data_IF_618122483523
#
_entry.id   IF_618122483523
#
_cell.length_a   1.000
_cell.length_b   1.000
_cell.length_c   1.000
_cell.angle_alpha   90.00
_cell.angle_beta   90.00
_cell.angle_gamma   90.00
#
_symmetry.space_group_name_H-M   'P 1'
#
loop_
_entity.id
_entity.type
_entity.pdbx_description
1 polymer ?
#
# COMPACT_ATOMS: atom_id res chain seq x y z
N UNK A 1 0.20 -17.33 7.12
CA UNK A 1 -0.28 -15.79 7.13
C UNK A 1 0.29 -15.08 7.55
N UNK A 2 0.52 -14.18 6.51
CA UNK A 2 1.57 -12.92 6.50
C UNK A 2 1.11 -11.85 7.81
N UNK A 3 1.93 -11.21 8.43
CA UNK A 3 1.89 -10.68 9.39
C UNK A 3 1.21 -9.24 9.47
N UNK A 4 0.18 -9.39 8.45
CA UNK A 4 0.02 -8.01 8.34
C UNK A 4 -0.78 -7.20 9.52
N UNK A 5 -1.24 -7.63 10.58
CA UNK A 5 -1.51 -7.59 11.88
C UNK A 5 -0.55 -6.34 12.88
N UNK A 6 1.29 -6.64 12.60
CA UNK A 6 1.94 -5.97 12.58
C UNK A 6 2.16 -4.69 11.72
N UNK A 7 1.73 -4.75 10.64
CA UNK A 7 1.72 -3.17 9.99
C UNK A 7 0.63 -2.66 10.12
N UNK A 8 -0.15 -3.37 10.48
CA UNK A 8 -1.80 -2.36 11.04
C UNK A 8 -1.49 -2.12 12.19
N UNK A 9 -0.89 -2.40 13.17
CA UNK A 9 -0.63 -1.61 14.15
C UNK A 9 0.57 -0.44 14.15
N UNK A 10 1.40 -1.00 13.72
CA UNK A 10 3.04 0.07 14.08
C UNK A 10 2.41 0.92 13.07
N UNK A 11 1.72 1.06 12.05
CA UNK A 11 1.79 1.73 10.86
C UNK A 11 0.26 2.93 10.74
N UNK A 12 -0.50 2.13 11.64
CA UNK A 12 -2.32 2.98 12.26
C UNK A 12 -2.06 4.55 12.12
N UNK A 13 -0.68 5.06 12.76
CA UNK A 13 -0.46 6.26 12.83
C UNK A 13 0.39 7.26 11.74
N UNK A 14 0.68 6.72 10.41
CA UNK A 14 1.67 7.10 9.26
C UNK A 14 0.47 7.05 8.10
N UNK A 15 -1.40 6.41 8.47
CA UNK A 15 -2.08 6.90 7.69
C UNK A 15 -3.62 7.37 8.35
N UNK A 16 -3.40 9.05 8.97
CA UNK A 16 -4.48 9.35 9.80
C UNK A 16 -5.45 9.74 8.54
N UNK A 17 -7.13 9.01 9.11
CA UNK A 17 -7.85 9.90 8.41
C UNK A 17 -8.19 11.10 8.58
N UNK A 18 -8.00 12.05 7.23
CA UNK A 18 -8.59 13.19 7.01
C UNK A 18 -10.17 13.39 7.03
N UNK A 19 -10.10 14.48 7.70
CA UNK A 19 -11.69 14.37 7.78
C UNK A 19 -12.72 14.14 7.07
N UNK A 20 -13.62 12.97 7.02
CA UNK A 20 -14.34 12.89 5.95
C UNK A 20 -14.13 11.50 4.85
N UNK A 21 -12.49 10.80 4.93
CA UNK A 21 -12.35 9.48 4.22
C UNK A 21 -12.07 8.81 5.42
N UNK A 22 -12.28 7.61 5.66
CA UNK A 22 -11.93 6.32 6.18
C UNK A 22 -10.22 6.69 5.93
N UNK A 23 -9.48 5.88 7.08
CA UNK A 23 -8.73 5.86 7.33
C UNK A 23 -7.83 5.12 5.52
N UNK A 24 -6.56 5.54 5.25
CA UNK A 24 -6.29 4.38 4.44
C UNK A 24 -5.86 3.00 5.02
N UNK A 25 -6.38 1.89 4.20
CA UNK A 25 -5.42 0.87 5.37
C UNK A 25 -4.26 0.63 4.58
N UNK A 26 -3.52 -0.04 5.77
CA UNK A 26 -2.34 0.06 6.01
C UNK A 26 -1.48 -0.99 5.44
N UNK A 27 -2.45 -2.24 5.26
CA UNK A 27 -2.33 -3.06 4.01
C UNK A 27 -2.37 -2.68 2.62
N UNK A 28 -2.95 -1.88 2.32
CA UNK A 28 -3.43 -1.21 0.86
C UNK A 28 -2.01 -0.43 0.26
N UNK A 29 -1.69 0.51 1.24
CA UNK A 29 -0.14 1.13 1.44
C UNK A 29 0.86 0.59 0.72
N UNK A 30 0.86 -0.66 2.48
CA UNK A 30 2.62 -1.71 2.14
C UNK A 30 2.45 -2.15 1.19
N UNK A 31 1.05 -2.80 0.50
CA UNK A 31 1.22 -3.63 -0.65
C UNK A 31 1.60 -3.09 -1.94
N UNK A 32 0.95 -1.38 -2.45
CA UNK A 32 1.39 -0.93 -3.47
C UNK A 32 2.41 -0.35 -3.23
N UNK A 33 3.27 -0.38 -2.28
CA UNK A 33 4.68 -0.01 -1.96
C UNK A 33 5.67 -1.58 -2.60
N UNK A 34 5.57 -2.36 -1.87
CA UNK A 34 5.81 -3.95 -2.40
C UNK A 34 5.58 -3.78 -3.86
N UNK A 35 4.46 -3.54 -4.41
CA UNK A 35 4.25 -3.98 -5.81
C UNK A 35 5.01 -3.28 -6.74
N UNK A 36 5.46 -1.80 -6.22
CA UNK A 36 6.25 -0.67 -6.83
C UNK A 36 7.93 -1.24 -6.92
N UNK A 37 7.95 -2.01 -5.94
CA UNK A 37 9.57 -2.41 -5.87
C UNK A 37 10.11 -3.69 -6.48
N UNK A 38 8.76 -4.39 -6.13
CA UNK A 38 9.08 -5.85 -7.11
C UNK A 38 8.94 -5.50 -8.58
N UNK A 39 7.99 -5.06 -9.33
CA UNK A 39 8.42 -4.39 -10.62
C UNK A 39 8.64 -3.29 -10.94
N UNK A 40 9.21 -2.62 -10.57
CA UNK A 40 9.71 -1.25 -11.07
C UNK A 40 8.80 -0.18 -11.53
N UNK A 41 7.77 -0.36 -10.79
CA UNK A 41 6.72 1.19 -11.54
C UNK A 41 6.79 1.99 -10.84
N UNK A 42 6.03 2.71 -11.83
CA UNK A 42 5.70 4.31 -11.40
C UNK A 42 4.37 4.51 -9.98
N UNK A 43 4.16 5.71 -9.66
CA UNK A 43 2.92 6.31 -9.19
C UNK A 43 1.62 5.32 -9.95
N UNK A 44 1.90 5.82 -11.01
CA UNK A 44 0.43 5.52 -11.90
C UNK A 44 0.68 4.28 -12.73
N UNK A 45 1.60 3.74 -12.76
CA UNK A 45 1.79 2.40 -13.13
C UNK A 45 1.42 1.51 -12.19
N UNK A 46 1.74 1.14 -11.16
CA UNK A 46 1.10 0.51 -10.00
C UNK A 46 -0.66 0.42 -9.59
N UNK A 47 -0.83 1.56 -9.72
CA UNK A 47 -2.39 1.58 -9.64
C UNK A 47 -3.32 1.59 -10.55
N UNK A 48 -2.66 1.51 -11.89
CA UNK A 48 -3.14 1.07 -13.35
C UNK A 48 -2.94 -0.71 -13.10
N UNK A 49 -2.15 -1.36 -13.09
CA UNK A 49 -1.89 -2.44 -12.77
C UNK A 49 -2.58 -3.23 -11.88
N UNK A 50 -3.15 -2.53 -10.46
CA UNK A 50 -3.27 -2.87 -9.41
C UNK A 50 -5.26 -2.80 -10.13
N UNK A 51 -5.64 -1.76 -10.93
CA UNK A 51 -6.98 -1.78 -11.07
C UNK A 51 -7.41 -2.97 -12.50
N UNK A 52 -6.36 -3.68 -13.05
CA UNK A 52 -6.36 -4.72 -14.28
C UNK A 52 -6.38 -6.01 -12.98
N UNK A 53 -6.08 -5.72 -12.25
CA UNK A 53 -5.05 -7.35 -11.41
C UNK A 53 -5.72 -7.51 -10.38
N UNK A 54 -7.21 -8.86 -9.92
CA UNK A 54 -7.59 -9.27 -8.64
C UNK A 54 -6.86 -9.82 -7.78
N UNK A 55 -5.50 -10.57 -8.14
CA UNK A 55 -4.34 -10.68 -7.48
C UNK A 55 -3.96 -9.45 -6.44
N UNK A 56 -3.59 -8.30 -6.89
CA UNK A 56 -2.88 -7.12 -7.29
C UNK A 56 -4.09 -6.74 -5.42
N UNK A 57 -5.24 -6.64 -5.81
CA UNK A 57 -6.43 -5.97 -5.36
C UNK A 57 -6.44 -6.78 -4.11
N UNK A 58 -6.29 -8.56 -4.30
CA UNK A 58 -6.47 -9.24 -3.24
C UNK A 58 -5.11 -9.07 -2.16
N UNK A 59 -4.09 -9.01 -2.76
CA UNK A 59 -2.97 -8.69 -1.84
C UNK A 59 -2.98 -7.93 -1.13
N UNK A 60 -3.69 -6.44 -1.63
CA UNK A 60 -3.88 -5.13 -0.67
C UNK A 60 -4.65 -5.36 0.24
N UNK A 61 -5.69 -6.56 0.20
CA UNK A 61 -6.50 -6.42 1.15
C UNK A 61 -8.01 -6.39 0.51
N UNK A 62 -8.31 -6.32 -0.38
CA UNK A 62 -9.83 -6.33 -0.71
C UNK A 62 -10.47 -7.51 -1.18
N UNK A 63 -11.67 -7.88 -0.77
CA UNK A 63 -12.51 -8.76 -0.74
C UNK A 63 -13.46 -9.05 -1.93
N UNK A 64 -13.86 -7.84 -2.78
CA UNK A 64 -14.75 -7.36 -3.86
C UNK A 64 -13.57 -7.18 -4.99
N UNK A 65 -13.80 -7.12 -6.24
CA UNK A 65 -13.21 -6.45 -7.27
C UNK A 65 -13.45 -5.04 -7.45
N UNK A 66 -12.12 -4.34 -7.47
CA UNK A 66 -12.75 -2.81 -7.68
C UNK A 66 -12.18 -2.39 -9.00
N UNK A 67 -13.10 -1.34 -9.56
CA UNK A 67 -12.90 -1.17 -10.85
C UNK A 67 -11.86 0.18 -11.13
N UNK A 68 -12.00 0.63 -10.03
CA UNK A 68 -11.32 2.08 -9.73
C UNK A 68 -10.27 2.45 -8.72
N UNK A 69 -8.81 3.30 -9.31
CA UNK A 69 -7.89 3.03 -8.44
C UNK A 69 -8.71 3.42 -6.97
N UNK A 70 -8.04 2.76 -5.52
CA UNK A 70 -7.71 3.24 -4.37
C UNK A 70 -8.08 4.35 -3.68
N UNK A 71 -6.39 4.74 -4.49
CA UNK A 71 -5.86 6.20 -3.61
C UNK A 71 -5.56 7.43 -5.20
N UNK A 72 -5.23 8.42 -4.89
CA UNK A 72 -4.79 9.35 -6.16
C UNK A 72 -3.35 9.04 -5.79
N UNK A 73 -2.79 8.78 -7.12
CA UNK A 73 -1.14 8.59 -7.91
C UNK A 73 -0.31 9.67 -6.64
N UNK A 74 -0.71 10.88 -6.58
CA UNK A 74 0.33 11.71 -5.46
C UNK A 74 0.30 11.25 -4.23
N UNK A 75 -0.78 10.34 -3.31
CA UNK A 75 -0.48 10.03 -2.52
C UNK A 75 0.64 8.81 -2.25
N UNK A 76 0.94 8.21 -2.87
CA UNK A 76 2.00 7.42 -2.78
C UNK A 76 3.47 8.10 -2.93
N UNK A 77 3.83 8.90 -3.53
CA UNK A 77 4.70 10.05 -3.48
C UNK A 77 4.65 10.37 -1.76
N UNK A 78 3.64 10.87 -2.01
CA UNK A 78 3.34 11.94 -0.10
C UNK A 78 3.70 11.01 1.00
N UNK A 79 3.58 9.42 0.98
CA UNK A 79 3.53 8.58 1.74
C UNK A 79 5.37 8.05 2.18
N UNK A 80 5.58 7.83 0.98
CA UNK A 80 7.17 7.54 0.89
C UNK A 80 7.81 8.77 1.54
N UNK A 81 7.68 10.27 1.44
CA UNK A 81 8.33 10.81 2.29
C UNK A 81 7.96 11.26 4.03
N UNK A 82 6.78 10.69 3.89
CA UNK A 82 6.34 10.61 5.64
C UNK A 82 7.18 9.55 6.23
N UNK A 83 7.17 8.10 5.81
CA UNK A 83 7.78 6.84 6.08
C UNK A 83 9.66 6.75 6.23
N UNK A 84 9.64 7.77 5.33
CA UNK A 84 11.46 7.99 4.81
C UNK A 84 12.24 6.61 4.30
N UNK A 85 13.35 6.63 4.26
CA UNK A 85 13.67 5.74 3.06
C UNK A 85 13.98 4.65 4.72
N UNK A 86 14.46 4.38 5.69
CA UNK A 86 14.05 3.41 6.47
C UNK A 86 13.05 3.04 7.35
N UNK A 87 11.85 3.33 6.60
CA UNK A 87 10.13 2.70 6.86
C UNK A 87 10.02 2.01 5.41
N UNK A 88 10.68 2.28 3.99
CA UNK A 88 10.86 1.91 3.28
C UNK A 88 11.58 0.71 3.28
N UNK A 89 12.86 1.00 3.83
CA UNK A 89 13.75 -0.71 4.25
C UNK A 89 12.92 -1.46 4.75
N UNK A 90 12.43 -1.22 5.97
CA UNK A 90 11.83 -2.20 6.33
C UNK A 90 10.44 -2.79 5.97
N UNK A 91 9.37 -1.69 5.39
CA UNK A 91 8.87 -2.33 4.49
C UNK A 91 8.96 -3.99 3.63
N UNK A 92 9.78 -3.41 2.76
CA UNK A 92 10.13 -4.55 2.03
C UNK A 92 10.77 -5.57 2.77
N UNK A 93 11.84 -5.55 3.69
CA UNK A 93 12.37 -6.41 4.60
C UNK A 93 11.11 -7.04 4.62
N UNK A 94 10.02 -7.01 5.49
CA UNK A 94 8.93 -7.71 5.92
C UNK A 94 8.04 -7.92 5.07
N UNK A 95 8.01 -7.75 3.69
CA UNK A 95 6.77 -8.04 2.81
C UNK A 95 7.55 -9.41 2.03
N UNK A 96 8.90 -9.90 2.36
CA UNK A 96 9.72 -10.89 1.17
C UNK A 96 9.78 -12.10 2.52
N UNK A 97 9.87 -11.39 3.84
CA UNK A 97 9.30 -12.40 4.90
C UNK A 97 8.65 -13.72 4.77
N UNK A 98 7.44 -12.76 4.40
CA UNK A 98 5.76 -13.10 4.99
C UNK A 98 5.19 -14.23 4.20
#
# INVERSE_FOLDING_TARGET
MSDWSWFEREWAGFFPASEGRPATNPRLVAGLMYLQHAYGLSDEAVLARWVENPYFQHFTGEVFFQHRPPIHPSSLSRWRGRIGEEGVEWLLTKTIEA
#
